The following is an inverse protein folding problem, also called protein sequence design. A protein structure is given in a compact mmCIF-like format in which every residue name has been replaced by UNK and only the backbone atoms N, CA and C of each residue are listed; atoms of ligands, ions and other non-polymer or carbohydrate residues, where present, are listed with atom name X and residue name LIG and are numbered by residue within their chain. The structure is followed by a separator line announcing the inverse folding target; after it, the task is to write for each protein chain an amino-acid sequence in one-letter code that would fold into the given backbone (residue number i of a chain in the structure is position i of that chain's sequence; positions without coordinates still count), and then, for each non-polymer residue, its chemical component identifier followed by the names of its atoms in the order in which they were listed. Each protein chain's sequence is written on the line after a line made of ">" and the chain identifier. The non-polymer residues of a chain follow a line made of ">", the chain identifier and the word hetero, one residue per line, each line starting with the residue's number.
data_IF_598401871755
#
_entry.id   IF_598401871755
#
_cell.length_a   1.000
_cell.length_b   1.000
_cell.length_c   1.000
_cell.angle_alpha   90.00
_cell.angle_beta   90.00
_cell.angle_gamma   90.00
#
_symmetry.space_group_name_H-M   'P 1'
#
loop_
_entity.id
_entity.type
_entity.pdbx_description
1 polymer ?
#
# COMPACT_ATOMS: atom_id res chain seq x y z
N UNK A 1 22.16 -6.35 -25.27
CA UNK A 1 20.93 -6.42 -25.51
C UNK A 1 20.76 -6.68 -23.93
N UNK A 2 20.02 -5.65 -23.22
CA UNK A 2 19.98 -5.55 -22.01
C UNK A 2 18.49 -5.51 -22.09
N UNK A 3 17.99 -6.10 -21.48
CA UNK A 3 16.57 -6.78 -20.75
C UNK A 3 16.14 -5.64 -20.17
N UNK A 4 14.83 -4.94 -20.27
CA UNK A 4 14.15 -4.55 -19.49
C UNK A 4 13.19 -5.04 -18.81
N UNK A 5 13.44 -4.93 -17.28
CA UNK A 5 12.33 -5.91 -16.88
C UNK A 5 11.49 -4.82 -15.67
N UNK A 6 10.17 -4.72 -16.50
CA UNK A 6 9.23 -3.66 -15.93
C UNK A 6 8.90 -4.23 -14.22
N UNK A 7 8.81 -2.55 -13.32
CA UNK A 7 8.88 -3.28 -12.03
C UNK A 7 6.98 -3.59 -12.00
N UNK A 8 6.78 -4.66 -10.99
CA UNK A 8 5.48 -5.05 -10.35
C UNK A 8 5.08 -3.97 -9.67
N UNK A 9 3.45 -4.20 -10.00
CA UNK A 9 1.99 -3.27 -9.58
C UNK A 9 1.36 -3.20 -7.82
N UNK A 10 1.59 -2.28 -7.23
CA UNK A 10 0.44 -1.67 -6.11
C UNK A 10 1.22 -2.49 -4.94
N UNK A 11 0.59 -1.75 -3.93
CA UNK A 11 -0.41 -1.00 -3.34
C UNK A 11 0.16 -0.23 -2.03
N UNK A 12 0.21 0.55 -1.47
CA UNK A 12 0.60 1.87 0.18
C UNK A 12 0.01 1.11 0.98
N UNK A 13 1.12 1.08 2.11
CA UNK A 13 0.22 1.40 3.27
C UNK A 13 1.23 2.61 3.86
N UNK A 14 1.21 3.71 4.40
CA UNK A 14 1.68 5.10 4.80
C UNK A 14 1.91 4.85 6.44
N UNK A 15 3.10 4.73 6.51
CA UNK A 15 3.99 6.17 7.47
C UNK A 15 5.04 5.62 8.48
N UNK A 16 6.22 5.99 8.40
CA UNK A 16 6.91 6.80 9.10
C UNK A 16 8.49 7.49 8.26
N UNK A 17 8.88 8.90 8.73
CA UNK A 17 8.80 10.32 8.02
C UNK A 17 10.03 9.64 6.95
N UNK A 18 9.91 9.85 5.98
CA UNK A 18 11.30 10.25 5.10
C UNK A 18 12.17 9.50 4.73
N UNK A 19 12.44 8.56 4.68
CA UNK A 19 13.52 7.47 4.57
C UNK A 19 13.35 7.41 3.13
N UNK A 20 14.45 7.88 2.18
CA UNK A 20 14.55 7.52 0.92
C UNK A 20 13.89 5.89 0.49
N UNK A 21 13.12 6.01 -0.18
CA UNK A 21 12.44 4.66 -0.58
C UNK A 21 12.61 3.09 -0.63
N UNK A 22 13.59 3.19 0.81
CA UNK A 22 14.15 1.68 0.78
C UNK A 22 13.05 0.83 -0.01
N UNK A 23 13.56 0.17 -0.98
CA UNK A 23 13.13 -0.89 -1.65
C UNK A 23 12.85 -2.28 -0.78
N UNK A 24 11.56 -2.75 -0.38
CA UNK A 24 11.33 -3.92 0.43
C UNK A 24 12.04 -5.03 0.04
N UNK A 25 13.03 -5.25 -0.01
CA UNK A 25 13.73 -6.86 -0.12
C UNK A 25 12.91 -7.57 0.69
N UNK A 26 12.37 -8.57 -0.55
CA UNK A 26 11.56 -9.45 -0.21
C UNK A 26 12.99 -10.56 0.18
N UNK A 27 12.81 -11.39 1.20
CA UNK A 27 14.16 -12.26 1.52
C UNK A 27 13.98 -12.97 0.42
N UNK A 28 15.44 -13.84 -0.04
CA UNK A 28 15.07 -14.86 -0.86
C UNK A 28 14.63 -15.98 -0.97
N UNK A 29 14.52 -16.13 0.54
CA UNK A 29 13.65 -17.77 1.23
C UNK A 29 12.20 -17.31 0.83
N UNK A 30 11.89 -16.52 1.09
CA UNK A 30 10.49 -16.36 0.37
C UNK A 30 10.13 -16.61 -0.53
N UNK A 31 10.64 -16.66 -1.99
CA UNK A 31 10.35 -17.58 -2.74
C UNK A 31 10.10 -19.31 -2.18
N UNK A 32 10.83 -19.82 -1.62
CA UNK A 32 10.66 -21.25 -1.12
C UNK A 32 9.47 -20.97 -0.31
N UNK A 33 8.23 -19.69 -0.09
CA UNK A 33 7.66 -19.95 1.12
C UNK A 33 6.24 -21.40 0.00
N UNK A 34 5.91 -21.99 1.12
CA UNK A 34 4.61 -23.26 0.87
C UNK A 34 3.22 -22.45 0.63
N UNK A 35 2.94 -21.34 0.86
CA UNK A 35 2.20 -20.23 0.90
C UNK A 35 1.67 -19.90 -0.71
N UNK A 36 2.78 -19.93 -1.64
CA UNK A 36 2.70 -19.59 -3.01
C UNK A 36 1.86 -20.68 -4.13
N UNK A 37 2.02 -22.09 -2.99
CA UNK A 37 1.45 -23.50 -3.71
C UNK A 37 -0.26 -23.54 -3.78
N UNK A 38 -0.58 -22.34 -3.02
CA UNK A 38 -1.87 -22.37 -2.76
C UNK A 38 -2.41 -20.84 -3.62
N UNK A 39 -2.98 -20.50 -4.70
CA UNK A 39 -3.31 -19.22 -5.00
C UNK A 39 -4.77 -19.05 -4.95
N UNK A 40 -5.34 -20.12 -4.91
CA UNK A 40 -7.27 -19.85 -3.83
C UNK A 40 -7.55 -19.89 -2.71
N UNK A 41 -6.00 -19.30 -2.11
CA UNK A 41 -6.32 -18.84 -1.04
C UNK A 41 -6.02 -17.37 -0.74
N UNK A 42 -4.70 -16.88 -1.81
CA UNK A 42 -4.47 -15.59 -1.99
C UNK A 42 -5.48 -14.81 -3.16
N UNK A 43 -6.45 -14.83 -3.10
CA UNK A 43 -7.58 -14.14 -3.87
C UNK A 43 -7.46 -12.49 -4.34
N UNK A 44 -6.56 -12.37 -5.04
CA UNK A 44 -6.49 -10.98 -5.62
C UNK A 44 -7.98 -11.04 -6.28
N UNK A 45 -8.55 -9.37 -6.35
CA UNK A 45 -9.25 -9.20 -7.07
C UNK A 45 -9.72 -9.63 -8.53
N UNK A 46 -10.95 -10.42 -8.67
CA UNK A 46 -11.48 -10.56 -9.63
C UNK A 46 -12.32 -9.30 -10.66
N UNK A 47 -11.26 -8.91 -11.26
CA UNK A 47 -12.01 -7.49 -12.37
C UNK A 47 -12.82 -8.37 -13.03
N UNK A 48 -14.15 -7.75 -13.38
CA UNK A 48 -14.52 -8.02 -14.74
C UNK A 48 -14.25 -7.35 -15.85
N UNK A 49 -14.22 -7.61 -17.16
CA UNK A 49 -13.93 -6.87 -18.67
C UNK A 49 -14.22 -5.33 -18.58
N UNK A 50 -14.68 -4.57 -17.64
CA UNK A 50 -14.96 -3.47 -17.44
C UNK A 50 -14.32 -2.54 -16.48
N UNK A 51 -13.74 -3.51 -15.77
CA UNK A 51 -13.10 -2.48 -14.83
C UNK A 51 -13.54 -2.60 -13.54
N UNK A 52 -14.55 -3.74 -13.05
CA UNK A 52 -15.41 -3.97 -11.77
C UNK A 52 -15.05 -4.86 -11.35
N UNK A 53 -14.67 -5.22 -9.67
CA UNK A 53 -14.35 -5.49 -8.56
C UNK A 53 -15.21 -6.47 -8.58
N UNK A 54 -15.66 -7.99 -9.03
CA UNK A 54 -16.36 -8.65 -8.46
C UNK A 54 -16.60 -9.76 -7.40
N UNK A 55 -15.37 -9.10 -6.10
CA UNK A 55 -15.44 -10.14 -5.36
C UNK A 55 -14.59 -9.31 -4.60
N UNK A 56 -14.40 -8.78 -3.50
CA UNK A 56 -13.55 -8.53 -2.92
C UNK A 56 -12.12 -9.10 -2.45
N UNK A 57 -10.80 -8.40 -2.29
CA UNK A 57 -9.56 -9.50 -2.54
C UNK A 57 -9.52 -9.65 -1.23
N UNK A 58 -9.39 -11.23 -1.25
CA UNK A 58 -9.16 -11.95 0.40
C UNK A 58 -7.81 -12.38 0.41
N UNK A 59 -7.33 -12.51 1.20
CA UNK A 59 -5.66 -13.37 1.47
C UNK A 59 -5.64 -13.63 2.52
N UNK A 60 -5.66 -15.32 2.72
CA UNK A 60 -5.85 -16.01 3.93
C UNK A 60 -4.53 -16.00 5.07
N UNK A 61 -3.37 -15.45 4.35
CA UNK A 61 -2.17 -14.91 4.95
C UNK A 61 -2.32 -13.68 5.84
N UNK A 62 -2.92 -12.86 5.22
CA UNK A 62 -3.13 -11.60 5.66
C UNK A 62 -4.50 -10.76 6.53
N UNK A 63 -5.71 -11.33 6.13
CA UNK A 63 -7.28 -11.35 6.04
C UNK A 63 -7.86 -12.44 7.35
N UNK A 64 -7.05 -13.01 7.62
CA UNK A 64 -7.71 -14.36 8.03
C UNK A 64 -8.03 -14.19 9.88
N UNK A 65 -9.16 -14.07 10.04
CA UNK A 65 -9.66 -13.82 11.50
C UNK A 65 -9.26 -15.35 12.60
N UNK A 66 -9.18 -14.94 13.50
CA UNK A 66 -8.58 -16.16 14.28
C UNK A 66 -9.54 -17.30 14.12
N UNK A 67 -9.27 -18.57 14.35
CA UNK A 67 -10.50 -19.31 14.18
C UNK A 67 -11.51 -19.78 13.22
N UNK A 68 -10.98 -19.59 11.92
CA UNK A 68 -12.08 -18.90 11.05
C UNK A 68 -11.24 -20.41 10.09
N UNK A 69 -11.86 -21.04 9.39
CA UNK A 69 -11.24 -22.27 8.22
C UNK A 69 -10.22 -21.32 7.25
N UNK A 70 -10.40 -20.19 6.90
CA UNK A 70 -8.97 -19.83 6.33
C UNK A 70 -7.85 -19.95 7.21
N UNK A 71 -7.95 -19.48 8.43
CA UNK A 71 -6.81 -19.34 9.41
C UNK A 71 -6.41 -20.49 9.77
N UNK A 72 -7.05 -21.51 9.82
CA UNK A 72 -6.37 -23.08 10.02
C UNK A 72 -5.92 -23.54 8.86
N UNK A 73 -6.47 -23.09 7.84
CA UNK A 73 -6.03 -23.22 6.55
C UNK A 73 -4.38 -22.94 6.29
N UNK A 74 -4.32 -21.60 6.78
CA UNK A 74 -3.10 -20.78 6.35
C UNK A 74 -1.94 -21.83 7.75
N UNK A 75 -2.42 -21.81 9.02
CA UNK A 75 -1.81 -22.22 10.11
C UNK A 75 -0.99 -23.79 9.05
N UNK A 76 -1.86 -24.49 8.63
CA UNK A 76 -1.57 -26.00 8.07
C UNK A 76 -0.43 -26.10 7.19
N UNK A 77 -0.82 -25.36 6.48
CA UNK A 77 0.22 -24.58 5.11
C UNK A 77 1.36 -24.29 6.17
N UNK A 78 1.62 -23.50 6.75
CA UNK A 78 2.68 -23.11 7.40
C UNK A 78 3.40 -24.10 7.66
N UNK A 79 2.94 -25.15 8.34
CA UNK A 79 3.37 -26.06 9.68
C UNK A 79 4.42 -27.25 8.80
N UNK A 80 3.91 -27.26 7.32
CA UNK A 80 4.79 -27.94 6.45
C UNK A 80 6.01 -27.27 5.32
N UNK A 81 5.99 -25.94 6.01
CA UNK A 81 6.60 -24.89 5.17
C UNK A 81 7.95 -24.97 5.29
N UNK A 82 8.77 -25.04 4.27
CA UNK A 82 10.36 -25.23 4.92
C UNK A 82 10.99 -23.97 4.96
N UNK A 83 10.78 -22.75 4.87
CA UNK A 83 10.91 -21.77 5.55
C UNK A 83 9.78 -21.29 6.34
N UNK A 84 9.35 -21.54 7.25
CA UNK A 84 8.53 -21.30 8.26
C UNK A 84 9.08 -20.61 9.05
N UNK A 85 10.52 -21.13 9.80
CA UNK A 85 11.24 -20.47 11.02
C UNK A 85 11.79 -19.48 10.29
N UNK A 86 12.23 -18.68 9.21
CA UNK A 86 12.94 -17.76 8.97
C UNK A 86 11.34 -16.55 8.24
N UNK A 87 10.32 -17.00 8.31
CA UNK A 87 9.42 -16.37 7.96
C UNK A 87 8.39 -15.79 9.28
N UNK A 88 8.86 -16.37 10.42
CA UNK A 88 8.40 -16.13 11.81
C UNK A 88 9.36 -15.23 12.60
N UNK A 89 10.61 -15.56 12.49
CA UNK A 89 11.46 -15.05 13.22
C UNK A 89 11.57 -13.06 12.07
N UNK A 90 11.41 -12.81 10.46
CA UNK A 90 11.00 -12.00 10.04
C UNK A 90 10.18 -10.83 10.24
N UNK A 91 9.14 -11.68 10.98
CA UNK A 91 7.68 -10.77 11.23
C UNK A 91 8.40 -10.47 13.17
N UNK A 92 8.76 -11.65 13.29
CA UNK A 92 9.23 -11.01 15.10
C UNK A 92 9.94 -9.79 14.88
N UNK A 93 11.19 -10.05 14.27
CA UNK A 93 12.08 -8.50 14.33
C UNK A 93 11.70 -7.16 13.92
N UNK A 94 10.14 -7.43 12.94
CA UNK A 94 10.22 -5.85 12.44
C UNK A 94 8.26 -6.05 13.21
N UNK A 95 8.78 -6.27 14.50
CA UNK A 95 6.98 -6.19 15.18
C UNK A 95 5.97 -6.40 14.81
N UNK A 96 5.45 -7.25 13.50
CA UNK A 96 4.73 -7.52 12.56
C UNK A 96 3.41 -7.30 12.92
N UNK A 97 2.38 -6.44 12.63
CA UNK A 97 1.36 -6.54 13.51
C UNK A 97 -0.47 -7.36 12.88
N UNK A 98 0.13 -7.51 11.83
CA UNK A 98 -1.39 -8.32 10.94
C UNK A 98 -0.49 -9.34 10.08
N UNK A 99 -1.74 -10.20 10.60
CA UNK A 99 -1.83 -11.83 9.37
C UNK A 99 -0.96 -12.94 10.33
N UNK A 100 -1.17 -13.81 9.38
CA UNK A 100 -0.22 -15.08 9.85
C UNK A 100 1.22 -15.27 8.96
N UNK A 101 2.05 -15.49 9.81
CA UNK A 101 3.34 -15.48 9.65
C UNK A 101 4.30 -16.87 10.09
N UNK A 102 4.87 -17.87 9.45
CA UNK A 102 5.48 -19.15 9.92
C UNK A 102 4.18 -19.67 10.58
N UNK A 103 3.05 -19.77 10.38
CA UNK A 103 2.20 -19.96 11.40
C UNK A 103 1.47 -19.43 12.80
N UNK A 104 2.30 -18.39 12.91
CA UNK A 104 2.12 -17.97 14.04
C UNK A 104 1.15 -16.66 13.76
N UNK A 105 -0.31 -16.08 14.65
CA UNK A 105 -0.72 -15.57 14.55
C UNK A 105 -0.20 -13.91 15.18
N UNK A 106 -1.05 -12.66 15.53
CA UNK A 106 -1.12 -11.77 16.11
C UNK A 106 -0.78 -11.83 17.39
N UNK A 107 -1.44 -13.11 18.29
CA UNK A 107 -1.52 -13.49 19.55
C UNK A 107 -0.48 -14.27 20.41
N UNK A 108 0.05 -15.54 19.17
CA UNK A 108 1.05 -16.04 19.16
C UNK A 108 2.54 -15.43 18.95
N UNK A 109 2.11 -14.67 18.27
CA UNK A 109 3.80 -13.72 18.17
C UNK A 109 3.96 -12.80 19.13
N UNK A 110 2.95 -12.24 20.03
CA UNK A 110 2.89 -11.44 20.85
C UNK A 110 3.68 -12.22 22.31
N UNK A 111 3.15 -14.00 22.18
CA UNK A 111 3.75 -14.53 23.48
C UNK A 111 5.41 -14.93 22.88
N UNK A 112 5.31 -15.04 21.97
CA UNK A 112 6.82 -15.74 21.67
C UNK A 112 7.73 -14.45 21.73
N UNK A 113 7.30 -12.95 21.39
CA UNK A 113 7.66 -11.81 21.48
C UNK A 113 8.49 -11.63 22.84
N UNK A 114 7.45 -11.94 23.88
CA UNK A 114 7.46 -11.67 25.35
C UNK A 114 8.76 -12.41 26.17
N UNK A 115 8.34 -13.81 25.09
CA UNK A 115 9.58 -14.60 25.58
C UNK A 115 11.15 -14.86 25.09
N UNK A 116 11.15 -14.53 24.20
CA UNK A 116 12.45 -14.55 23.49
C UNK A 116 13.23 -13.12 23.30
N UNK A 117 12.21 -11.51 23.71
CA UNK A 117 12.82 -10.82 23.77
C UNK A 117 13.11 -10.09 22.42
N UNK A 118 11.97 -10.14 21.91
CA UNK A 118 11.18 -9.66 20.89
C UNK A 118 10.74 -8.15 20.98
N UNK A 119 10.31 -7.35 19.71
CA UNK A 119 9.68 -6.17 19.68
C UNK A 119 7.91 -6.77 19.77
N UNK A 120 6.93 -6.65 20.64
CA UNK A 120 5.74 -6.99 20.98
C UNK A 120 5.14 -6.50 19.23
N UNK A 121 4.56 -7.25 18.76
CA UNK A 121 3.50 -7.08 17.69
C UNK A 121 2.73 -6.13 17.89
N UNK A 122 2.89 -4.97 16.84
CA UNK A 122 2.46 -3.37 16.74
C UNK A 122 3.12 -2.44 17.58
N UNK A 123 4.39 -2.48 18.45
CA UNK A 123 4.53 -2.09 19.19
C UNK A 123 4.97 -0.44 18.73
N UNK A 124 4.97 1.02 19.26
CA UNK A 124 4.91 1.98 18.73
C UNK A 124 6.50 2.21 18.40
N UNK A 125 6.74 3.00 17.80
CA UNK A 125 8.13 3.49 16.89
C UNK A 125 9.11 3.87 18.05
N UNK A 126 10.19 4.19 18.04
CA UNK A 126 10.95 4.74 19.07
C UNK A 126 10.64 6.11 19.40
N UNK A 127 10.94 6.86 20.26
CA UNK A 127 10.81 8.15 20.16
C UNK A 127 11.41 9.30 19.50
N UNK A 128 10.99 10.30 19.25
CA UNK A 128 11.34 11.43 18.16
C UNK A 128 10.78 10.88 16.83
N UNK A 129 9.67 10.43 16.65
CA UNK A 129 8.89 9.94 15.08
C UNK A 129 8.42 10.38 15.36
N UNK A 130 7.60 11.27 13.97
CA UNK A 130 6.30 12.01 13.96
C UNK A 130 5.18 11.01 13.59
N UNK A 131 5.28 9.28 13.39
CA UNK A 131 4.48 8.44 13.67
C UNK A 131 4.03 8.31 15.19
N UNK A 132 5.04 7.83 15.99
CA UNK A 132 5.04 8.00 17.96
C UNK A 132 4.13 9.09 18.48
N UNK A 133 3.87 10.39 17.54
CA UNK A 133 3.55 12.04 17.95
C UNK A 133 1.92 11.46 17.64
N UNK A 134 1.80 10.98 15.58
CA UNK A 134 0.56 11.43 15.79
C UNK A 134 -0.21 10.05 15.42
N UNK A 135 0.00 8.71 15.45
CA UNK A 135 -0.54 7.98 15.47
C UNK A 135 -0.76 7.20 17.16
N UNK A 136 0.54 7.80 18.11
CA UNK A 136 0.67 6.81 19.23
C UNK A 136 0.20 7.93 20.23
N UNK A 137 0.02 9.12 19.80
CA UNK A 137 -0.17 9.82 20.76
C UNK A 137 0.55 10.40 21.58
N UNK A 138 1.94 10.46 21.48
CA UNK A 138 2.96 10.64 22.43
C UNK A 138 3.29 12.00 22.41
N UNK A 139 3.14 12.73 23.89
CA UNK A 139 3.26 14.18 23.96
C UNK A 139 4.89 14.56 24.60
N UNK A 140 5.67 13.92 24.59
CA UNK A 140 7.07 13.91 24.65
C UNK A 140 8.05 15.62 23.98
N UNK A 141 9.00 15.92 24.15
CA UNK A 141 9.91 16.68 23.74
C UNK A 141 10.06 16.10 22.46
N UNK A 142 10.66 14.86 22.39
CA UNK A 142 11.32 14.84 20.98
C UNK A 142 10.35 14.47 19.53
N UNK A 143 9.12 13.85 20.17
CA UNK A 143 7.81 13.65 19.05
C UNK A 143 7.15 14.68 18.65
N UNK A 144 7.45 15.75 19.66
CA UNK A 144 6.93 17.18 19.30
C UNK A 144 7.70 17.79 17.96
N UNK A 145 9.23 17.92 18.95
CA UNK A 145 10.01 18.12 17.25
C UNK A 145 10.33 17.47 15.83
N UNK A 146 9.87 16.35 16.33
CA UNK A 146 9.98 15.26 15.31
C UNK A 146 8.57 15.96 13.92
N UNK A 147 7.31 15.87 15.06
CA UNK A 147 6.07 16.53 14.36
C UNK A 147 6.00 18.04 13.23
N UNK A 148 6.93 18.57 14.23
CA UNK A 148 7.53 19.68 13.85
C UNK A 148 8.11 19.92 12.43
N UNK A 149 9.26 19.62 12.40
CA UNK A 149 10.12 18.96 11.44
C UNK A 149 9.24 18.60 10.44
N UNK A 150 8.57 17.48 10.52
CA UNK A 150 7.89 16.73 9.51
C UNK A 150 6.95 18.18 8.84
N UNK A 151 6.34 19.11 9.45
CA UNK A 151 4.92 20.14 9.13
C UNK A 151 5.83 20.40 8.55
N UNK A 152 7.43 21.41 8.77
CA UNK A 152 8.34 22.03 8.08
C UNK A 152 8.18 21.76 6.61
N UNK A 153 9.17 20.20 6.61
CA UNK A 153 9.35 20.25 4.95
C UNK A 153 8.09 19.52 4.68
N UNK A 154 6.87 19.37 4.86
CA UNK A 154 5.48 19.40 3.83
C UNK A 154 5.13 20.62 3.41
N UNK A 155 5.26 21.56 4.31
CA UNK A 155 5.30 22.87 4.12
C UNK A 155 6.26 23.43 2.72
N UNK A 156 7.97 23.61 3.12
CA UNK A 156 8.37 23.56 2.44
C UNK A 156 7.71 22.76 0.54
N UNK A 157 7.94 21.45 0.67
CA UNK A 157 7.63 20.84 -0.65
C UNK A 157 6.43 20.89 -1.22
N UNK A 158 5.27 21.51 -0.25
CA UNK A 158 4.07 22.08 -1.16
C UNK A 158 4.53 23.67 -1.49
N UNK A 159 5.20 24.33 -0.92
CA UNK A 159 5.43 25.72 -1.71
C UNK A 159 6.42 25.37 -3.11
N UNK A 160 7.48 24.73 -2.92
CA UNK A 160 8.37 24.02 -4.16
C UNK A 160 7.46 23.77 -5.17
N UNK A 161 6.50 22.77 -4.81
CA UNK A 161 5.53 22.08 -5.74
C UNK A 161 4.75 23.13 -6.73
N UNK A 162 3.80 23.96 -5.89
CA UNK A 162 3.24 25.41 -6.07
C UNK A 162 4.16 26.26 -7.14
N UNK A 163 5.13 26.86 -6.69
CA UNK A 163 6.53 27.55 -7.36
C UNK A 163 6.67 26.80 -9.10
N UNK A 164 6.64 25.44 -8.49
CA UNK A 164 6.95 24.92 -9.87
C UNK A 164 6.11 24.60 -11.01
N UNK A 165 4.96 24.67 -10.37
CA UNK A 165 3.79 24.91 -11.42
C UNK A 165 3.41 25.88 -11.77
N UNK A 166 3.64 26.96 -10.84
CA UNK A 166 3.81 28.23 -11.42
C UNK A 166 4.63 28.99 -12.59
N UNK A 167 5.88 28.02 -12.58
CA UNK A 167 6.66 28.22 -13.84
C UNK A 167 6.33 27.48 -15.15
N UNK A 168 5.95 26.21 -14.99
CA UNK A 168 5.00 25.28 -15.98
C UNK A 168 3.64 26.02 -16.82
N UNK A 169 3.22 26.84 -16.38
CA UNK A 169 2.10 27.56 -16.42
C UNK A 169 2.72 28.55 -17.25
N UNK A 170 3.71 29.45 -17.54
CA UNK A 170 4.31 30.42 -17.88
C UNK A 170 5.15 30.64 -19.03
N UNK A 171 4.68 29.27 -20.23
CA UNK A 171 4.23 29.10 -21.45
C UNK A 171 2.95 29.58 -22.06
N UNK A 172 3.49 31.20 -22.89
CA UNK A 172 1.97 31.50 -23.71
C UNK A 172 2.28 30.65 -24.64
N UNK A 173 0.73 30.67 -24.65
CA UNK A 173 0.40 30.02 -26.43
C UNK A 173 0.67 30.63 -27.40
N UNK A 174 1.82 30.60 -27.95
CA UNK A 174 1.59 31.43 -29.45
C UNK A 174 0.95 30.38 -30.90
N UNK A 175 -0.04 31.04 -30.53
CA UNK A 175 -1.00 30.88 -31.97
C UNK A 175 -1.80 29.29 -31.76
N UNK A 176 -2.97 29.48 -30.92
CA UNK A 176 -4.19 28.97 -31.62
C UNK A 176 -5.10 29.89 -32.69
N UNK A 177 -4.89 29.43 -33.84
CA UNK A 177 -6.00 30.01 -35.01
C UNK A 177 -7.04 29.43 -34.12
N UNK A 178 -8.39 30.27 -34.50
CA UNK A 178 -9.58 30.34 -33.88
C UNK A 178 -10.61 29.63 -35.17
N UNK A 179 -10.37 28.41 -35.14
CA UNK A 179 -11.66 27.92 -36.29
C UNK A 179 -12.82 27.87 -35.41
N UNK A 180 -13.58 29.04 -35.19
CA UNK A 180 -15.10 28.23 -34.50
C UNK A 180 -16.07 27.40 -35.13
N UNK A 181 -15.82 26.50 -34.34
CA UNK A 181 -17.35 25.92 -34.67
C UNK A 181 -17.91 26.10 -33.74
N UNK A 182 -19.11 26.39 -34.05
CA UNK A 182 -20.25 27.05 -33.65
C UNK A 182 -20.80 26.07 -33.01
N UNK A 183 -20.63 25.27 -31.59
CA UNK A 183 -21.56 24.62 -30.65
C UNK A 183 -23.00 24.63 -30.85
N UNK A 184 -23.53 25.92 -30.90
CA UNK A 184 -24.80 26.38 -31.54
C UNK A 184 -25.67 25.90 -32.57
N UNK A 185 -24.51 25.65 -33.63
CA UNK A 185 -25.20 25.32 -34.42
C UNK A 185 -24.58 23.31 -34.81
N UNK A 186 -23.95 23.25 -34.10
CA UNK A 186 -24.22 21.47 -33.92
C UNK A 186 -25.61 21.20 -33.13
N UNK A 187 -25.63 21.73 -31.94
CA UNK A 187 -26.51 21.07 -31.17
C UNK A 187 -28.01 21.31 -31.49
N UNK A 188 -28.42 22.09 -33.17
CA UNK A 188 -29.62 22.38 -33.46
C UNK A 188 -30.00 21.43 -34.53
N UNK A 189 -28.33 20.43 -35.42
CA UNK A 189 -28.59 19.79 -35.95
C UNK A 189 -28.70 18.01 -35.47
N UNK A 190 -28.08 18.50 -34.63
CA UNK A 190 -28.75 16.57 -33.97
C UNK A 190 -30.01 16.67 -33.26
N UNK A 191 -30.33 17.78 -32.78
CA UNK A 191 -32.23 17.39 -32.12
C UNK A 191 -32.97 16.99 -33.53
N UNK A 192 -32.98 17.46 -34.78
CA UNK A 192 -33.82 17.42 -35.79
C UNK A 192 -33.31 15.80 -36.44
N UNK A 193 -32.62 15.35 -36.22
CA UNK A 193 -32.28 13.56 -36.52
C UNK A 193 -32.88 13.06 -35.29
N UNK A 194 -33.16 12.79 -34.10
CA UNK A 194 -33.58 12.23 -33.12
C UNK A 194 -35.06 12.39 -33.43
N UNK A 195 -35.75 13.08 -34.61
CA UNK A 195 -37.46 13.01 -34.13
C UNK A 195 -37.93 12.05 -35.80
N UNK A 196 -37.24 11.74 -36.34
CA UNK A 196 -37.20 10.58 -37.55
C UNK A 196 -37.09 8.91 -37.36
N UNK A 197 -37.12 8.62 -36.72
CA UNK A 197 -37.44 7.06 -36.60
C UNK A 197 -38.51 6.93 -36.24
N UNK A 198 -39.44 6.86 -37.15
CA UNK A 198 -40.41 5.86 -37.07
C UNK A 198 -39.60 4.88 -38.02
#
# INVERSE_FOLDING_TARGET
>A
MTALVDPPRSVHYLDAGSAERIPREVPDWHERGACRAFPELDRREVIDASGRVLQPAFNAWHDARPGTAADLAARVICAGCPVRLACAIGALERGERWGIWGGLDYADRKDVAAAFGFPRPGDPPEHGTNSRRVKWGCVCVDCKAAHALYEAERRASSRARRGAALLVVADPPEQALSIGLDLNTYRRRTRRRAGRRR
#
